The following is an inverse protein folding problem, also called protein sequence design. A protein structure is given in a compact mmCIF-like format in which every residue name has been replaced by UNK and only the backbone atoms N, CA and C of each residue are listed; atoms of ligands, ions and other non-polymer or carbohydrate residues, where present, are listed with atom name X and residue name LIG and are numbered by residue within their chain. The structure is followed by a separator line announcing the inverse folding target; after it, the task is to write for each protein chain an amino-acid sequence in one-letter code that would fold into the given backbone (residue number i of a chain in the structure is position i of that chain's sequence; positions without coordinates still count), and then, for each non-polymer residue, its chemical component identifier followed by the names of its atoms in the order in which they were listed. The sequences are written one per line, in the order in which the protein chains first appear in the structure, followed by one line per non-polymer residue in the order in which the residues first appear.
data_IF_650208745817
#
_entry.id   IF_650208745817
#
_cell.length_a   1.000
_cell.length_b   1.000
_cell.length_c   1.000
_cell.angle_alpha   90.00
_cell.angle_beta   90.00
_cell.angle_gamma   90.00
#
_symmetry.space_group_name_H-M   'P 1'
#
loop_
_entity.id
_entity.type
_entity.pdbx_description
1 polymer ?
#
# COMPACT_ATOMS: atom_id res chain seq x y z
N UNK A 1 -2.51 15.63 17.56
CA UNK A 1 -2.95 15.72 16.46
C UNK A 1 -2.45 14.12 15.62
N UNK A 2 -1.61 13.47 16.27
CA UNK A 2 -1.74 12.08 15.71
C UNK A 2 -2.58 11.23 16.40
N UNK A 3 -3.07 11.07 17.42
CA UNK A 3 -4.09 10.16 18.32
C UNK A 3 -5.33 10.76 17.36
N UNK A 4 -5.66 12.06 16.52
CA UNK A 4 -6.74 12.79 15.73
C UNK A 4 -6.86 11.80 14.04
N UNK A 5 -5.73 11.96 13.73
CA UNK A 5 -4.82 11.50 12.58
C UNK A 5 -5.42 9.86 12.07
N UNK A 6 -4.61 9.00 13.48
CA UNK A 6 -5.29 7.39 13.76
C UNK A 6 -6.68 7.67 14.35
N UNK A 7 -7.69 8.18 14.67
CA UNK A 7 -8.88 7.96 14.76
C UNK A 7 -9.44 8.19 13.11
N UNK A 8 -9.48 9.11 12.29
CA UNK A 8 -9.94 9.39 11.07
C UNK A 8 -9.64 8.32 10.16
N UNK A 9 -8.11 7.32 10.61
CA UNK A 9 -7.78 6.00 9.86
C UNK A 9 -8.37 5.25 10.47
N UNK A 10 -8.56 4.76 11.83
CA UNK A 10 -9.70 3.31 12.11
C UNK A 10 -11.30 4.02 11.56
N UNK A 11 -11.31 5.10 11.84
CA UNK A 11 -12.99 5.34 11.41
C UNK A 11 -13.43 5.03 10.00
N UNK A 12 -12.57 4.82 9.45
CA UNK A 12 -12.80 5.13 7.52
C UNK A 12 -12.58 3.63 7.95
N UNK A 13 -11.59 3.26 8.01
CA UNK A 13 -11.46 1.16 8.06
C UNK A 13 -12.59 0.80 8.28
N UNK A 14 -13.50 1.04 9.25
CA UNK A 14 -14.33 0.47 10.10
C UNK A 14 -15.64 0.61 9.32
N UNK A 15 -15.86 1.75 8.74
CA UNK A 15 -16.77 2.02 7.85
C UNK A 15 -16.69 1.01 6.55
N UNK A 16 -15.50 0.84 5.82
CA UNK A 16 -15.33 0.07 4.74
C UNK A 16 -15.25 -1.21 4.79
N UNK A 17 -15.67 -1.98 6.25
CA UNK A 17 -15.47 -3.46 6.71
C UNK A 17 -16.96 -3.65 6.37
N UNK A 18 -17.92 -2.79 6.72
CA UNK A 18 -19.37 -3.10 6.77
C UNK A 18 -19.69 -3.08 5.05
N UNK A 19 -19.38 -3.06 4.21
CA UNK A 19 -19.52 -3.03 2.89
C UNK A 19 -19.29 -4.25 2.30
N UNK A 20 -17.85 -4.65 3.43
CA UNK A 20 -17.32 -6.22 2.16
C UNK A 20 -17.32 -6.58 3.19
N UNK A 21 -18.14 -8.24 2.77
CA UNK A 21 -18.16 -9.03 2.44
C UNK A 21 -17.19 -10.65 2.86
N UNK A 22 -15.80 -9.80 2.58
CA UNK A 22 -14.51 -11.08 2.98
C UNK A 22 -13.45 -9.62 2.97
N UNK A 23 -12.34 -10.71 3.56
CA UNK A 23 -10.87 -10.16 4.10
C UNK A 23 -10.34 -9.38 2.85
N UNK A 24 -10.27 -8.63 1.95
CA UNK A 24 -9.84 -8.06 1.07
C UNK A 24 -9.31 -6.45 1.48
N UNK A 25 -8.53 -6.05 1.40
CA UNK A 25 -7.67 -4.79 1.48
C UNK A 25 -8.34 -4.00 2.03
N UNK A 26 -9.23 -3.87 3.41
CA UNK A 26 -8.88 -2.40 3.88
C UNK A 26 -8.58 -0.96 3.93
N UNK A 27 -8.99 -0.63 3.42
CA UNK A 27 -8.60 0.69 3.22
C UNK A 27 -9.80 1.75 3.80
N UNK A 28 -9.46 3.22 4.00
CA UNK A 28 -10.43 4.09 4.23
C UNK A 28 -10.66 4.90 3.08
N UNK A 29 -11.43 5.45 2.93
CA UNK A 29 -12.32 6.85 2.42
C UNK A 29 -11.22 7.66 1.93
N UNK A 30 -10.99 8.17 0.64
CA UNK A 30 -10.34 9.67 0.22
C UNK A 30 -10.62 10.65 0.62
N UNK A 31 -11.57 10.89 1.45
CA UNK A 31 -12.03 12.54 2.20
C UNK A 31 -11.07 11.80 4.00
N UNK A 32 -11.26 10.78 4.20
CA UNK A 32 -10.14 10.28 5.57
C UNK A 32 -9.21 10.25 5.56
N UNK A 33 -8.65 9.70 4.01
CA UNK A 33 -7.29 9.93 4.05
C UNK A 33 -6.84 11.39 4.37
N UNK A 34 -7.34 11.98 3.47
CA UNK A 34 -6.37 13.55 3.18
C UNK A 34 -6.86 14.19 4.92
N UNK A 35 -7.74 14.01 5.47
CA UNK A 35 -7.96 14.27 6.94
C UNK A 35 -6.95 14.01 7.66
N UNK A 36 -6.45 12.32 7.64
CA UNK A 36 -5.68 11.68 8.70
C UNK A 36 -4.00 12.32 8.44
N UNK A 37 -4.52 12.42 7.46
CA UNK A 37 -2.90 12.51 6.66
C UNK A 37 -2.85 14.20 6.88
N UNK A 38 -3.40 15.00 7.08
CA UNK A 38 -3.49 16.96 7.75
C UNK A 38 -3.02 16.74 9.04
N UNK A 39 -3.41 15.52 9.67
CA UNK A 39 -3.68 15.79 11.35
C UNK A 39 -2.21 15.11 11.33
N UNK A 40 -1.27 14.40 10.66
CA UNK A 40 -0.08 13.65 10.82
C UNK A 40 0.77 14.55 10.00
N UNK A 41 0.64 15.27 9.35
CA UNK A 41 0.86 17.33 8.43
C UNK A 41 2.08 17.37 9.63
N UNK A 42 0.05 18.17 10.62
CA UNK A 42 0.91 19.00 11.38
C UNK A 42 1.55 18.28 12.72
N UNK A 43 1.50 16.82 12.96
CA UNK A 43 2.58 16.55 14.04
C UNK A 43 3.83 16.41 13.68
N UNK A 44 3.82 16.48 12.29
CA UNK A 44 5.32 16.33 11.61
C UNK A 44 5.87 17.72 12.15
N UNK A 45 5.27 18.94 11.84
CA UNK A 45 5.41 20.22 11.62
C UNK A 45 6.26 20.79 12.81
N UNK A 46 5.39 20.42 14.01
CA UNK A 46 5.44 20.42 15.53
C UNK A 46 6.98 19.52 15.79
N UNK A 47 7.13 18.48 15.58
CA UNK A 47 8.57 17.41 15.81
C UNK A 47 8.05 16.32 14.47
N UNK A 48 9.41 17.06 13.89
CA UNK A 48 9.88 16.09 12.00
C UNK A 48 10.44 14.82 13.02
N UNK A 49 10.99 14.70 13.70
CA UNK A 49 11.50 13.40 14.24
C UNK A 49 10.45 12.62 14.87
N UNK A 50 9.32 13.16 15.07
CA UNK A 50 8.70 12.51 15.84
C UNK A 50 8.19 10.74 15.57
N UNK A 51 8.66 10.09 15.90
CA UNK A 51 8.30 8.51 16.18
C UNK A 51 7.07 7.58 15.81
N UNK A 52 5.98 8.50 17.10
CA UNK A 52 5.18 7.71 17.27
C UNK A 52 4.74 6.82 18.55
N UNK A 53 6.26 6.16 18.99
CA UNK A 53 6.43 5.75 19.96
C UNK A 53 5.49 5.38 20.94
N UNK A 54 5.22 6.32 21.61
CA UNK A 54 4.02 6.96 22.68
C UNK A 54 2.20 6.60 22.70
N UNK A 55 2.19 6.71 21.40
CA UNK A 55 0.50 7.14 21.01
C UNK A 55 0.47 5.60 19.71
N UNK A 56 1.41 5.43 18.75
CA UNK A 56 0.95 4.07 18.26
C UNK A 56 2.32 3.80 17.59
N UNK A 57 2.52 2.27 17.79
CA UNK A 57 3.42 1.74 17.18
C UNK A 57 4.33 2.16 15.98
N UNK A 58 3.66 2.54 15.20
CA UNK A 58 3.85 3.47 13.51
C UNK A 58 4.17 4.66 13.85
N UNK A 59 5.11 5.53 13.05
CA UNK A 59 5.00 7.30 13.50
C UNK A 59 4.09 7.40 12.33
N UNK A 60 3.77 8.98 12.12
CA UNK A 60 3.19 9.91 10.89
C UNK A 60 3.58 9.27 9.73
N UNK A 61 5.04 9.06 9.59
CA UNK A 61 5.64 8.88 8.49
C UNK A 61 4.84 7.86 7.26
N UNK A 62 4.93 6.58 8.39
CA UNK A 62 4.47 5.23 8.41
C UNK A 62 3.15 5.40 7.94
N UNK A 63 2.20 6.27 8.73
CA UNK A 63 0.96 6.05 8.84
C UNK A 63 0.20 6.25 7.02
N UNK A 64 1.02 7.71 7.23
CA UNK A 64 0.65 8.74 5.79
C UNK A 64 1.01 7.65 4.22
N UNK A 65 2.21 6.77 4.30
CA UNK A 65 2.28 6.00 3.24
C UNK A 65 1.39 4.63 3.11
N UNK A 66 1.12 3.99 4.59
CA UNK A 66 0.19 2.73 4.54
C UNK A 66 -1.12 3.33 4.34
N UNK A 67 -2.06 4.73 4.65
CA UNK A 67 -2.80 4.44 3.98
C UNK A 67 -3.37 5.41 2.36
N UNK A 68 -2.85 6.03 2.27
CA UNK A 68 -2.50 6.22 0.72
C UNK A 68 -2.46 4.79 -0.18
N UNK A 69 -1.27 4.50 0.36
CA UNK A 69 -0.67 2.73 -0.58
C UNK A 69 -2.09 1.87 -0.67
N UNK A 70 -2.68 1.49 0.86
CA UNK A 70 -3.92 0.61 0.90
C UNK A 70 -5.34 0.99 -0.15
N UNK A 71 -5.30 2.78 -0.11
CA UNK A 71 -6.17 3.10 -0.80
C UNK A 71 -6.25 2.87 -2.37
N UNK A 72 -4.96 3.19 -2.61
CA UNK A 72 -4.12 2.76 -4.15
C UNK A 72 -4.57 1.23 -4.45
N UNK A 73 -4.14 0.74 -3.82
CA UNK A 73 -4.40 -0.81 -3.84
C UNK A 73 -5.87 -1.56 -3.56
N UNK A 74 -6.94 -0.39 -3.36
CA UNK A 74 -8.15 -1.08 -3.70
C UNK A 74 -8.49 -0.89 -4.27
N UNK A 75 -8.77 0.68 -5.24
CA UNK A 75 -9.08 0.85 -6.09
C UNK A 75 -8.35 0.12 -7.37
N UNK A 76 -7.44 -0.11 -7.13
CA UNK A 76 -6.75 -1.18 -7.83
C UNK A 76 -7.33 -2.38 -8.23
N UNK A 77 -7.68 -3.15 -7.11
CA UNK A 77 -8.51 -4.05 -6.94
C UNK A 77 -10.12 -4.08 -7.50
N UNK A 78 -10.68 -2.61 -7.56
CA UNK A 78 -11.91 -2.33 -8.39
C UNK A 78 -11.85 -2.12 -9.63
N UNK A 79 -10.71 -2.40 -9.71
CA UNK A 79 -10.34 -1.61 -11.54
C UNK A 79 -10.11 -0.03 -11.75
N UNK A 80 -10.57 0.70 -10.72
CA UNK A 80 -11.01 1.97 -10.72
C UNK A 80 -9.32 2.80 -11.08
N UNK A 81 -8.51 2.47 -12.24
CA UNK A 81 -7.24 2.95 -12.52
C UNK A 81 -7.21 4.42 -12.15
N UNK A 82 -8.29 5.31 -13.17
CA UNK A 82 -8.18 6.93 -12.57
C UNK A 82 -8.05 7.12 -11.22
N UNK A 83 -9.01 6.69 -10.05
CA UNK A 83 -8.88 6.92 -8.77
C UNK A 83 -7.85 6.64 -7.99
N UNK A 84 -6.64 5.35 -8.69
CA UNK A 84 -5.40 5.07 -8.63
C UNK A 84 -4.71 6.02 -8.67
N UNK A 85 -5.14 6.83 -9.96
CA UNK A 85 -3.80 7.85 -10.33
C UNK A 85 -4.47 8.82 -9.16
N UNK A 86 -5.45 9.56 -8.66
CA UNK A 86 -5.47 10.35 -8.35
C UNK A 86 -5.40 10.21 -6.64
N UNK A 87 -5.74 9.32 -5.71
CA UNK A 87 -4.85 8.95 -4.81
C UNK A 87 -3.30 9.22 -4.53
N UNK A 88 -2.67 8.35 -5.76
CA UNK A 88 -1.37 8.77 -5.45
C UNK A 88 -0.51 10.47 -6.07
N UNK A 89 -1.59 11.01 -7.07
CA UNK A 89 -1.51 12.45 -7.00
C UNK A 89 -1.25 13.50 -5.73
N UNK A 90 -2.77 12.92 -5.53
CA UNK A 90 -3.28 13.85 -4.09
C UNK A 90 -1.94 13.23 -2.68
N UNK A 91 -1.87 12.41 -2.63
CA UNK A 91 -0.80 11.72 -1.44
C UNK A 91 0.58 12.39 -1.81
N UNK A 92 1.11 12.18 -2.43
CA UNK A 92 2.29 13.29 -3.26
C UNK A 92 2.13 14.60 -3.09
N UNK A 93 1.23 15.46 -3.53
CA UNK A 93 0.54 16.85 -3.55
C UNK A 93 0.92 17.03 -1.47
N UNK A 94 0.96 16.14 -0.77
CA UNK A 94 0.40 16.16 0.61
C UNK A 94 1.53 15.75 1.41
N UNK A 95 2.62 15.40 0.57
CA UNK A 95 4.26 15.14 1.03
C UNK A 95 4.18 14.16 1.79
N UNK A 96 3.33 12.96 1.13
CA UNK A 96 3.61 11.59 1.91
C UNK A 96 4.72 11.13 1.37
N UNK A 97 5.05 10.91 -0.11
CA UNK A 97 6.18 10.43 -1.02
C UNK A 97 7.36 11.55 -0.71
N UNK A 98 8.31 11.78 -0.06
CA UNK A 98 9.19 12.48 -0.10
C UNK A 98 10.11 12.42 -1.16
N UNK A 99 11.42 13.21 -1.63
CA UNK A 99 12.01 12.79 -2.03
C UNK A 99 13.17 12.27 -1.88
N UNK A 100 13.51 11.84 -0.60
CA UNK A 100 14.69 10.83 -0.67
C UNK A 100 13.87 9.27 -0.26
N UNK A 101 12.31 8.95 -0.02
CA UNK A 101 11.66 7.84 -0.23
C UNK A 101 11.33 7.31 -1.57
N UNK A 102 11.92 8.75 -2.50
CA UNK A 102 11.06 8.27 -3.78
C UNK A 102 12.57 8.00 -4.41
N UNK A 103 13.87 8.56 -4.08
CA UNK A 103 15.22 8.38 -4.41
C UNK A 103 15.32 6.90 -4.05
N UNK A 104 14.90 6.55 -2.71
CA UNK A 104 15.48 5.63 -2.50
C UNK A 104 14.64 4.19 -3.08
N UNK A 105 13.24 4.46 -3.05
CA UNK A 105 12.73 3.13 -3.88
C UNK A 105 12.95 3.23 -5.05
N UNK A 106 13.82 4.82 -6.37
CA UNK A 106 14.32 4.04 -7.40
C UNK A 106 15.38 3.46 -7.29
N UNK A 107 16.33 4.00 -6.08
CA UNK A 107 17.63 3.03 -6.35
C UNK A 107 17.11 1.69 -5.91
N UNK A 108 16.54 1.26 -5.23
CA UNK A 108 16.87 -0.03 -5.28
C UNK A 108 15.39 -0.47 -6.24
N UNK A 109 14.82 -0.32 -7.04
CA UNK A 109 14.33 -0.90 -8.09
C UNK A 109 15.58 -0.70 -8.96
N UNK A 110 16.16 -0.12 -9.73
CA UNK A 110 17.56 -0.34 -10.45
C UNK A 110 18.38 -0.44 -10.35
N UNK A 111 18.62 -1.29 -9.55
CA UNK A 111 19.55 -2.20 -8.61
C UNK A 111 18.87 -3.57 -9.28
N UNK A 112 17.82 -4.11 -9.73
CA UNK A 112 17.05 -5.25 -10.23
C UNK A 112 17.48 -5.36 -11.62
N UNK A 113 17.67 -6.52 -11.78
CA UNK A 113 17.58 -6.98 -12.77
C UNK A 113 16.67 -6.79 -13.94
N UNK A 114 16.46 -6.62 -15.14
CA UNK A 114 15.29 -6.70 -15.80
C UNK A 114 14.70 -7.56 -15.61
N UNK A 115 13.26 -7.55 -15.59
CA UNK A 115 12.35 -8.56 -15.22
C UNK A 115 12.29 -9.25 -14.05
N UNK A 116 12.92 -8.93 -13.40
CA UNK A 116 13.65 -9.03 -11.57
C UNK A 116 11.66 -8.97 -10.88
N UNK A 117 11.57 -10.20 -9.59
CA UNK A 117 10.39 -10.02 -8.75
C UNK A 117 11.86 -9.45 -7.62
N UNK A 118 11.21 -7.98 -7.11
CA UNK A 118 11.14 -7.43 -5.95
C UNK A 118 10.71 -7.57 -4.62
N UNK A 119 10.57 -8.39 -3.66
CA UNK A 119 9.83 -9.02 -2.68
C UNK A 119 10.33 -7.90 -1.42
N UNK A 120 9.09 -7.12 -0.95
CA UNK A 120 9.14 -6.15 -0.08
C UNK A 120 8.52 -6.61 1.31
N UNK A 121 9.08 -6.18 2.32
CA UNK A 121 7.98 -6.53 3.62
C UNK A 121 7.13 -5.98 3.99
N UNK A 122 6.42 -4.85 3.75
CA UNK A 122 5.46 -4.49 4.09
C UNK A 122 5.19 -2.89 3.54
N UNK A 123 3.97 -2.18 3.67
CA UNK A 123 3.92 -1.04 3.70
C UNK A 123 4.72 -0.35 3.08
N UNK A 124 5.66 0.43 4.13
CA UNK A 124 6.59 1.34 3.64
C UNK A 124 7.70 0.91 2.83
N UNK A 125 7.99 -0.07 2.42
CA UNK A 125 9.04 -0.49 1.12
C UNK A 125 7.95 -0.60 -0.33
N UNK A 126 6.98 -1.15 0.31
CA UNK A 126 5.91 -1.39 -1.25
C UNK A 126 5.47 -0.45 -1.72
N UNK A 127 4.51 0.83 -0.61
CA UNK A 127 4.13 1.61 -1.51
C UNK A 127 4.22 2.57 -2.33
N UNK A 128 5.65 3.22 -1.97
CA UNK A 128 6.72 4.08 -2.74
C UNK A 128 7.20 3.41 -3.92
N UNK A 129 7.50 2.02 -4.33
CA UNK A 129 8.10 1.73 -5.27
C UNK A 129 6.33 1.44 -6.27
N UNK A 130 5.35 1.19 -6.23
CA UNK A 130 3.79 1.45 -6.53
C UNK A 130 3.61 2.51 -7.23
N UNK A 131 3.50 3.60 -6.08
CA UNK A 131 3.77 5.04 -6.79
C UNK A 131 4.60 5.23 -7.63
N UNK A 132 6.06 4.90 -7.84
CA UNK A 132 6.96 5.53 -9.04
C UNK A 132 6.51 4.28 -10.05
N UNK A 133 5.80 3.19 -10.38
CA UNK A 133 5.96 2.41 -10.80
C UNK A 133 4.52 3.14 -11.63
N UNK A 134 3.65 3.59 -10.88
CA UNK A 134 2.57 4.14 -11.29
C UNK A 134 2.90 5.18 -12.09
N UNK A 135 3.74 6.48 -11.71
CA UNK A 135 4.06 7.07 -12.32
C UNK A 135 5.45 6.80 -13.71
N UNK A 136 5.28 5.61 -13.97
CA UNK A 136 5.88 4.87 -15.70
C UNK A 136 7.38 4.89 -14.91
N UNK A 137 7.44 5.12 -13.76
CA UNK A 137 9.02 4.57 -13.27
C UNK A 137 9.21 2.78 -13.49
N UNK A 138 10.34 2.25 -13.82
CA UNK A 138 10.92 0.67 -14.11
C UNK A 138 10.02 -0.14 -13.43
N UNK A 139 8.93 -0.30 -14.55
CA UNK A 139 7.39 -0.82 -14.56
C UNK A 139 7.75 -2.72 -15.14
N UNK A 140 9.31 -3.00 -15.60
CA UNK A 140 9.46 -4.25 -16.05
C UNK A 140 10.05 -5.08 -14.60
N UNK A 141 10.10 -4.21 -13.10
CA UNK A 141 10.17 -4.76 -12.01
C UNK A 141 8.81 -4.95 -11.53
N UNK A 142 8.53 -6.59 -10.91
CA UNK A 142 7.16 -6.66 -10.42
C UNK A 142 7.58 -6.52 -8.99
N UNK A 143 7.01 -5.72 -8.43
CA UNK A 143 6.99 -5.78 -6.72
C UNK A 143 5.98 -6.33 -5.90
N UNK A 144 6.31 -7.06 -5.34
CA UNK A 144 5.66 -8.04 -4.31
C UNK A 144 5.60 -7.98 -3.29
N UNK A 145 4.83 -7.45 -2.22
CA UNK A 145 4.32 -7.28 -0.77
C UNK A 145 4.11 -8.82 -0.06
N UNK A 146 5.09 -8.93 0.51
CA UNK A 146 5.11 -10.03 1.19
C UNK A 146 4.21 -10.06 2.58
N UNK A 147 4.09 -9.28 2.93
CA UNK A 147 2.73 -9.31 3.81
C UNK A 147 1.09 -9.44 3.06
N UNK A 148 0.88 -9.25 2.44
CA UNK A 148 -0.10 -9.18 1.08
C UNK A 148 -0.03 -10.64 0.40
N UNK A 149 0.69 -11.63 0.63
CA UNK A 149 0.45 -12.90 0.19
C UNK A 149 -0.25 -13.74 1.20
N UNK A 150 -1.10 -12.60 2.45
CA UNK A 150 -1.99 -13.55 3.17
C UNK A 150 -2.88 -13.03 2.37
N UNK A 151 -3.23 -12.46 1.51
CA UNK A 151 -4.72 -11.57 0.84
C UNK A 151 -4.68 -12.80 -0.38
N UNK A 152 -5.91 -13.04 -0.58
CA UNK A 152 -6.55 -13.73 -1.20
C UNK A 152 -6.48 -13.85 -3.17
N UNK A 153 -7.16 -12.27 -3.10
CA UNK A 153 -6.84 -11.16 -4.68
C UNK A 153 -5.69 -11.22 -5.14
N UNK A 154 -4.77 -11.37 -4.23
CA UNK A 154 -3.52 -10.44 -3.88
C UNK A 154 -2.44 -11.33 -4.92
N UNK A 155 -2.81 -12.92 -4.05
CA UNK A 155 -2.72 -14.07 -4.86
C UNK A 155 -3.00 -14.29 -5.79
N UNK A 156 -4.03 -14.04 -6.63
CA UNK A 156 -4.31 -14.36 -7.70
C UNK A 156 -3.89 -13.39 -8.70
N UNK A 157 -3.99 -12.39 -8.02
CA UNK A 157 -2.94 -11.18 -9.24
C UNK A 157 -2.14 -11.13 -9.61
N UNK A 158 -0.83 -11.79 -8.43
CA UNK A 158 0.49 -12.12 -8.63
C UNK A 158 0.62 -13.65 -9.82
N UNK A 159 -0.28 -14.13 -9.75
CA UNK A 159 -0.37 -15.80 -10.27
C UNK A 159 -1.06 -15.41 -11.74
N UNK A 160 -2.14 -14.08 -12.04
CA UNK A 160 -2.01 -14.44 -13.44
C UNK A 160 -1.19 -13.13 -13.99
N UNK A 161 -0.61 -12.44 -13.44
CA UNK A 161 0.42 -11.37 -14.10
C UNK A 161 1.46 -11.38 -13.92
N UNK A 162 2.20 -12.69 -13.92
CA UNK A 162 3.46 -12.43 -13.97
C UNK A 162 3.96 -13.12 -15.39
N UNK A 163 3.59 -13.24 -16.62
CA UNK A 163 3.87 -13.68 -17.39
C UNK A 163 4.77 -14.74 -17.49
N UNK A 164 4.54 -15.83 -16.85
CA UNK A 164 4.96 -16.89 -16.73
C UNK A 164 6.59 -16.60 -15.77
N UNK A 165 6.99 -15.28 -15.23
CA UNK A 165 8.06 -14.95 -14.47
C UNK A 165 8.27 -15.38 -13.14
N UNK A 166 7.05 -16.20 -13.03
CA UNK A 166 7.33 -16.76 -11.78
C UNK A 166 6.62 -18.38 -11.71
N UNK A 167 7.37 -19.39 -11.67
CA UNK A 167 6.81 -20.54 -11.52
C UNK A 167 5.94 -21.12 -10.57
N UNK A 168 4.92 -21.13 -10.23
CA UNK A 168 4.31 -21.61 -9.45
C UNK A 168 4.13 -23.22 -8.80
N UNK A 169 5.02 -23.93 -7.74
CA UNK A 169 5.01 -25.08 -7.74
C UNK A 169 3.48 -25.66 -7.24
N UNK A 170 2.50 -24.99 -7.79
CA UNK A 170 0.93 -25.30 -7.96
C UNK A 170 0.15 -25.14 -8.44
N UNK A 171 -1.30 -25.97 -8.38
CA UNK A 171 -2.23 -25.33 -9.17
C UNK A 171 -3.30 -24.41 -8.49
N UNK A 172 -3.95 -23.81 -9.09
CA UNK A 172 -4.93 -22.66 -9.30
C UNK A 172 -6.05 -23.45 -7.57
N UNK A 173 -6.30 -24.86 -7.62
CA UNK A 173 -7.26 -25.66 -6.80
C UNK A 173 -6.68 -25.39 -5.67
N UNK A 174 -5.28 -25.43 -4.97
CA UNK A 174 -4.30 -25.39 -4.37
C UNK A 174 -4.92 -24.18 -3.44
N UNK A 175 -4.84 -23.11 -4.32
CA UNK A 175 -4.86 -21.61 -3.39
C UNK A 175 -6.10 -22.02 -3.28
N UNK A 176 -7.15 -22.27 -3.97
CA UNK A 176 -8.37 -22.12 -3.88
C UNK A 176 -8.84 -23.13 -2.12
N UNK A 177 -8.50 -23.94 -2.33
CA UNK A 177 -8.59 -24.93 -0.66
C UNK A 177 -7.56 -24.42 0.37
N UNK A 178 -7.00 -23.58 0.29
CA UNK A 178 -6.16 -23.08 1.65
C UNK A 178 -7.10 -21.53 1.75
N UNK A 179 -8.04 -20.81 1.25
CA UNK A 179 -8.98 -20.07 1.18
C UNK A 179 -9.99 -20.56 2.14
N UNK A 180 -10.54 -21.81 1.88
CA UNK A 180 -11.57 -22.29 2.91
C UNK A 180 -10.93 -22.51 4.36
N UNK A 181 -9.77 -22.45 4.46
CA UNK A 181 -9.29 -23.12 5.81
C UNK A 181 -8.99 -22.40 6.75
N UNK A 182 -8.80 -20.78 6.13
CA UNK A 182 -8.51 -19.55 7.01
C UNK A 182 -9.57 -18.64 6.89
N UNK A 183 -10.87 -19.33 7.48
CA UNK A 183 -12.15 -18.99 8.18
C UNK A 183 -12.72 -20.16 9.01
#
# INVERSE_FOLDING_TARGET
YVALGGLYDIKSYNESIKNLNQVSMTSGTFEAAIISTDYFNKALEIDPSYSGRHISFLGPNYKRISIWGALAMRYYYEGKIDSVNIAYDRANKMGVYSNHIKDYGHNLMKGCDYKSILITNGDIDTYPLLYLQNKGQLKDIKVVNLSLLNVSWYIEEIYNNTDGTIDFDFDEPIINENRKNQI
#
